data_IF_785887921591
#
_entry.id   IF_785887921591
#
_cell.length_a   1.000
_cell.length_b   1.000
_cell.length_c   1.000
_cell.angle_alpha   90.00
_cell.angle_beta   90.00
_cell.angle_gamma   90.00
#
_symmetry.space_group_name_H-M   'P 1'
#
loop_
_entity.id
_entity.type
_entity.pdbx_description
1 polymer ?
#
# COMPACT_ATOMS: atom_id res chain seq x y z
N UNK A 1 -0.38 -17.67 -17.55
CA UNK A 1 -1.22 -16.31 -17.21
C UNK A 1 -2.14 -16.04 -15.90
N UNK A 2 -1.57 -15.15 -15.36
CA UNK A 2 -2.46 -15.33 -13.95
C UNK A 2 -4.18 -14.37 -14.42
N UNK A 3 -5.01 -15.28 -14.19
CA UNK A 3 -6.10 -14.46 -14.57
C UNK A 3 -6.31 -12.53 -14.18
N UNK A 4 -7.24 -11.90 -14.94
CA UNK A 4 -6.99 -10.42 -14.90
C UNK A 4 -7.95 -10.22 -13.51
N UNK A 5 -7.98 -10.53 -13.09
CA UNK A 5 -8.43 -10.21 -11.10
C UNK A 5 -7.87 -10.77 -10.35
N UNK A 6 -6.51 -10.81 -10.21
CA UNK A 6 -5.55 -10.65 -8.91
C UNK A 6 -5.30 -9.29 -8.09
N UNK A 7 -5.64 -9.66 -7.06
CA UNK A 7 -5.69 -8.14 -5.80
C UNK A 7 -4.25 -8.53 -5.47
N UNK A 8 -3.87 -7.48 -5.10
CA UNK A 8 -2.55 -7.19 -4.78
C UNK A 8 -2.57 -5.89 -3.92
N UNK A 9 -2.22 -6.46 -2.47
CA UNK A 9 -1.88 -5.04 -1.42
C UNK A 9 -0.36 -4.83 -1.32
N UNK A 10 -0.26 -4.07 -1.90
CA UNK A 10 0.77 -3.10 -1.57
C UNK A 10 1.13 -2.01 -0.33
N UNK A 11 2.27 -1.86 0.17
CA UNK A 11 2.42 -1.10 1.41
C UNK A 11 3.53 -0.79 1.36
N UNK A 12 3.79 0.83 1.81
CA UNK A 12 4.56 1.59 1.96
C UNK A 12 4.65 2.51 3.46
N UNK A 13 5.84 2.57 3.87
CA UNK A 13 5.94 3.51 5.59
C UNK A 13 5.92 5.07 4.72
N UNK A 14 5.00 5.81 5.35
CA UNK A 14 5.04 7.17 5.27
C UNK A 14 5.50 7.88 6.81
N UNK A 15 5.82 6.98 8.06
CA UNK A 15 6.61 7.45 8.88
C UNK A 15 6.65 6.06 9.39
N UNK A 16 7.39 5.91 10.98
CA UNK A 16 7.13 4.85 11.85
C UNK A 16 6.38 4.34 12.26
N UNK A 17 5.18 5.14 12.67
CA UNK A 17 3.82 4.57 12.83
C UNK A 17 2.18 5.23 11.92
N UNK A 18 3.07 5.54 10.55
CA UNK A 18 1.99 5.28 9.34
C UNK A 18 2.36 4.76 8.20
N UNK A 19 1.31 3.99 8.05
CA UNK A 19 1.46 3.14 6.74
C UNK A 19 0.22 3.73 5.53
N UNK A 20 0.80 4.17 4.25
CA UNK A 20 -0.16 4.13 3.24
C UNK A 20 0.08 2.68 2.51
N UNK A 21 -1.18 2.24 2.10
CA UNK A 21 -1.22 1.36 1.46
C UNK A 21 -2.11 1.07 0.09
N UNK A 22 -2.22 0.83 -0.79
CA UNK A 22 -3.18 0.63 -2.22
C UNK A 22 -3.23 -1.15 -2.12
N UNK A 23 -4.62 -1.28 -2.55
CA UNK A 23 -4.78 -2.89 -3.40
C UNK A 23 -5.22 -1.79 -4.76
N UNK A 24 -4.50 -3.01 -5.75
CA UNK A 24 -4.80 -2.62 -7.06
C UNK A 24 -4.99 -4.61 -7.11
N UNK A 25 -6.30 -4.16 -8.18
CA UNK A 25 -6.85 -5.25 -8.89
C UNK A 25 -6.32 -6.05 -10.57
N UNK A 26 -5.37 -6.53 -10.98
CA UNK A 26 -4.83 -6.97 -11.88
C UNK A 26 -4.57 -5.35 -12.95
N UNK A 27 -5.12 -5.56 -14.25
CA UNK A 27 -4.85 -4.11 -14.76
C UNK A 27 -6.39 -3.32 -14.57
N UNK A 28 -7.07 -3.91 -13.76
CA UNK A 28 -8.95 -2.70 -13.40
C UNK A 28 -7.50 -1.16 -12.80
N UNK A 29 -6.51 -1.58 -12.45
CA UNK A 29 -5.93 -0.33 -11.32
C UNK A 29 -6.73 -0.91 -10.23
N UNK A 30 -6.61 1.01 -9.41
CA UNK A 30 -6.00 1.02 -7.72
C UNK A 30 -7.89 0.89 -7.25
N UNK A 31 -8.23 -0.37 -6.47
CA UNK A 31 -9.89 -0.40 -6.02
C UNK A 31 -9.88 0.46 -4.55
N UNK A 32 -8.92 0.36 -3.81
CA UNK A 32 -8.85 0.91 -2.75
C UNK A 32 -7.44 2.10 -2.05
N UNK A 33 -7.52 2.64 -1.80
CA UNK A 33 -6.21 3.52 -1.30
C UNK A 33 -6.81 3.74 0.34
N UNK A 34 -5.71 3.63 1.26
CA UNK A 34 -6.21 3.91 2.60
C UNK A 34 -4.57 4.24 3.37
N UNK A 35 -4.75 4.90 4.60
CA UNK A 35 -4.15 5.11 5.72
C UNK A 35 -4.01 4.15 7.04
N UNK A 36 -3.10 3.97 7.49
CA UNK A 36 -3.17 2.75 8.70
C UNK A 36 -2.29 3.69 9.63
N UNK A 37 -2.42 3.98 10.61
CA UNK A 37 -1.57 4.20 12.20
C UNK A 37 -1.34 3.26 12.37
N UNK A 38 0.47 3.01 13.05
CA UNK A 38 0.57 1.64 13.49
C UNK A 38 1.56 0.87 12.20
N UNK A 39 1.72 -0.33 12.78
CA UNK A 39 2.53 -1.42 12.21
C UNK A 39 1.82 -2.05 11.25
N UNK A 40 2.69 -3.30 10.46
CA UNK A 40 1.79 -3.98 9.40
C UNK A 40 0.83 -4.86 10.35
N UNK A 41 1.09 -5.55 11.41
CA UNK A 41 0.05 -6.07 12.31
C UNK A 41 -1.53 -5.40 12.32
N UNK A 42 -1.06 -4.05 12.59
CA UNK A 42 -2.06 -3.46 12.53
C UNK A 42 -3.20 -3.38 11.36
N UNK A 43 -2.21 -3.01 10.14
CA UNK A 43 -3.10 -2.68 8.79
C UNK A 43 -3.17 -3.99 8.13
N UNK A 44 -2.92 -5.63 8.82
CA UNK A 44 -3.69 -6.63 8.74
C UNK A 44 -5.06 -6.45 9.36
N UNK A 45 -4.59 -6.22 10.94
CA UNK A 45 -5.87 -6.41 11.42
C UNK A 45 -7.57 -5.64 11.05
N UNK A 46 -6.78 -4.24 10.65
CA UNK A 46 -7.81 -3.25 9.59
C UNK A 46 -8.68 -3.83 8.17
N UNK A 47 -7.37 -4.55 7.77
CA UNK A 47 -8.16 -4.77 6.58
C UNK A 47 -8.94 -6.60 6.51
N UNK A 48 -8.50 -6.51 7.70
CA UNK A 48 -9.60 -7.78 8.01
C UNK A 48 -10.97 -7.42 8.86
N UNK A 49 -10.84 -6.24 9.34
CA UNK A 49 -12.28 -6.01 9.88
C UNK A 49 -12.78 -5.17 8.56
N UNK A 50 -12.44 -5.40 7.36
CA UNK A 50 -13.39 -4.31 6.67
C UNK A 50 -13.25 -5.29 5.18
N UNK A 51 -13.04 -6.71 5.66
CA UNK A 51 -12.81 -8.12 4.44
C UNK A 51 -12.18 -8.00 3.45
N UNK A 52 -11.62 -7.10 3.35
CA UNK A 52 -10.35 -6.18 2.34
C UNK A 52 -9.52 -7.24 1.79
N UNK A 53 -8.84 -8.13 3.24
CA UNK A 53 -7.47 -8.45 2.93
C UNK A 53 -8.24 -10.47 2.61
N UNK A 54 -9.46 -10.59 2.21
CA UNK A 54 -10.08 -11.89 2.29
C UNK A 54 -10.01 -12.02 0.70
N UNK A 55 -10.03 -11.21 -0.08
CA UNK A 55 -9.46 -11.47 -1.69
C UNK A 55 -8.33 -10.72 -2.48
N UNK A 56 -7.44 -10.52 -1.36
CA UNK A 56 -5.86 -10.23 -1.16
C UNK A 56 -5.05 -11.63 -1.88
N UNK A 57 -4.08 -11.57 -2.64
CA UNK A 57 -3.50 -13.16 -3.33
C UNK A 57 -1.97 -12.75 -2.76
N UNK A 58 -1.68 -11.64 -2.88
CA UNK A 58 -0.34 -11.08 -2.78
C UNK A 58 0.01 -10.26 -1.75
N UNK A 59 1.12 -10.16 -0.93
CA UNK A 59 1.03 -8.67 -0.38
C UNK A 59 2.74 -8.27 -0.55
N UNK A 60 2.60 -7.02 -0.57
CA UNK A 60 4.27 -6.51 -1.32
C UNK A 60 4.42 -5.47 -0.02
N UNK A 61 5.04 -5.85 0.83
CA UNK A 61 6.09 -5.20 2.32
C UNK A 61 6.88 -3.79 1.79
N UNK A 62 7.00 -2.77 2.57
CA UNK A 62 7.80 -2.20 2.23
C UNK A 62 9.42 -2.11 1.53
N UNK A 63 9.76 -3.15 2.29
CA UNK A 63 11.01 -3.70 1.84
C UNK A 63 11.10 -4.77 0.75
N UNK A 64 10.29 -4.85 -0.24
CA UNK A 64 10.06 -5.44 -1.34
C UNK A 64 10.15 -6.89 -1.32
N UNK A 65 9.78 -7.01 -0.14
CA UNK A 65 9.25 -8.86 0.44
C UNK A 65 7.81 -8.71 -0.38
N UNK A 66 7.71 -9.79 -1.26
CA UNK A 66 6.51 -10.16 -1.71
C UNK A 66 6.16 -11.71 -1.11
N UNK A 67 4.86 -11.34 -0.41
CA UNK A 67 4.23 -13.15 0.08
C UNK A 67 2.64 -12.94 -0.28
N UNK A 68 2.54 -14.45 -0.52
CA UNK A 68 1.45 -15.15 -1.44
C UNK A 68 0.75 -15.37 -0.24
N UNK A 69 -0.95 -15.02 -0.33
CA UNK A 69 -1.46 -14.82 1.04
C UNK A 69 -2.86 -16.19 0.26
N UNK A 70 -2.56 -17.24 1.72
CA UNK A 70 -3.71 -18.46 1.62
C UNK A 70 -4.54 -18.10 2.38
N UNK A 71 -5.74 -18.50 2.03
CA UNK A 71 -6.94 -18.97 2.72
C UNK A 71 -7.45 -18.13 3.87
N UNK A 72 -8.23 -18.48 4.82
CA UNK A 72 -9.14 -17.37 5.82
C UNK A 72 -7.82 -17.15 6.96
N UNK A 73 -6.80 -18.54 6.81
CA UNK A 73 -6.05 -18.50 8.28
C UNK A 73 -5.04 -17.62 7.65
N UNK A 74 -4.55 -16.69 6.31
CA UNK A 74 -4.02 -15.94 6.19
C UNK A 74 -2.32 -16.50 6.34
N UNK A 75 -2.06 -18.09 5.77
CA UNK A 75 -0.79 -18.39 5.76
C UNK A 75 0.14 -17.78 4.83
N UNK A 76 0.98 -16.41 5.00
CA UNK A 76 1.96 -16.40 4.44
C UNK A 76 3.15 -17.52 3.55
N UNK A 77 3.10 -17.69 2.15
CA UNK A 77 3.66 -18.53 1.55
C UNK A 77 5.01 -17.95 0.75
N UNK A 78 6.05 -18.34 0.32
CA UNK A 78 6.71 -17.78 -0.91
C UNK A 78 6.14 -18.08 -1.99
N UNK A 79 6.65 -16.99 -3.05
CA UNK A 79 6.08 -16.66 -4.05
C UNK A 79 7.11 -17.07 -5.55
N UNK A 80 6.75 -18.16 -6.36
CA UNK A 80 7.37 -18.59 -7.37
C UNK A 80 7.94 -17.13 -8.18
N UNK A 81 8.97 -18.07 -8.89
CA UNK A 81 9.92 -17.06 -9.87
C UNK A 81 8.80 -16.30 -10.99
N UNK A 82 7.95 -17.37 -11.57
CA UNK A 82 6.95 -17.25 -12.74
C UNK A 82 6.08 -15.88 -12.35
N UNK A 83 5.14 -16.25 -11.07
CA UNK A 83 4.36 -15.80 -10.13
C UNK A 83 5.06 -14.31 -9.82
N UNK A 84 6.21 -13.93 -9.48
CA UNK A 84 6.71 -12.96 -9.25
C UNK A 84 7.10 -11.46 -10.32
N UNK A 85 7.32 -12.48 -11.52
CA UNK A 85 7.80 -12.14 -12.86
C UNK A 85 6.54 -11.32 -13.28
N UNK A 86 5.05 -12.20 -13.38
CA UNK A 86 3.71 -11.82 -13.80
C UNK A 86 3.48 -10.75 -12.75
N UNK A 87 3.97 -10.19 -11.74
CA UNK A 87 3.74 -9.32 -10.76
C UNK A 87 4.17 -7.91 -10.93
N UNK A 88 5.48 -8.16 -11.46
CA UNK A 88 6.78 -6.52 -11.62
C UNK A 88 5.37 -5.73 -12.31
N UNK A 89 4.62 -5.78 -13.44
CA UNK A 89 4.09 -4.59 -13.77
C UNK A 89 3.00 -3.78 -12.80
N UNK A 90 1.95 -5.07 -12.28
CA UNK A 90 1.86 -4.40 -11.45
C UNK A 90 2.12 -3.98 -9.86
N UNK A 91 3.42 -4.39 -9.33
CA UNK A 91 3.61 -3.33 -8.77
C UNK A 91 4.21 -2.31 -8.71
N UNK A 92 5.15 -2.80 -9.69
CA UNK A 92 5.74 -1.21 -10.72
C UNK A 92 4.54 0.12 -10.79
N UNK A 93 3.62 -0.30 -10.73
CA UNK A 93 2.71 0.84 -11.10
C UNK A 93 2.04 1.41 -9.64
N UNK A 94 1.79 0.18 -8.88
CA UNK A 94 1.58 0.88 -7.63
C UNK A 94 2.33 1.59 -6.53
N UNK A 95 3.80 1.35 -7.05
CA UNK A 95 4.90 2.05 -6.43
C UNK A 95 4.59 3.48 -6.90
N UNK A 96 4.15 3.42 -8.63
CA UNK A 96 4.41 4.83 -9.04
C UNK A 96 3.61 5.55 -8.52
N UNK A 97 2.32 4.60 -8.69
CA UNK A 97 1.08 5.82 -7.76
C UNK A 97 1.62 5.85 -6.75
N UNK A 98 1.76 5.32 -5.63
CA UNK A 98 2.42 5.32 -3.97
C UNK A 98 3.20 6.78 -3.86
N UNK A 99 4.21 6.61 -4.80
CA UNK A 99 4.95 7.64 -4.44
C UNK A 99 4.37 9.22 -5.20
N UNK A 100 3.47 9.12 -5.96
CA UNK A 100 2.67 10.17 -6.54
C UNK A 100 2.22 10.57 -5.38
N UNK A 101 1.53 9.97 -5.05
CA UNK A 101 0.54 10.92 -3.29
C UNK A 101 1.39 10.74 -2.07
N UNK A 102 2.10 10.12 -2.00
CA UNK A 102 3.40 10.67 -0.74
C UNK A 102 4.16 11.76 -1.16
N UNK A 103 4.87 11.64 -2.62
CA UNK A 103 5.21 13.63 -2.97
C UNK A 103 4.20 14.47 -2.53
N UNK A 104 2.72 14.44 -2.84
CA UNK A 104 2.07 15.44 -3.25
C UNK A 104 1.93 15.37 -1.16
N UNK A 105 1.38 14.38 -0.74
CA UNK A 105 1.12 14.67 0.76
C UNK A 105 2.49 15.47 1.24
N UNK A 106 3.68 15.44 1.15
CA UNK A 106 4.71 16.03 1.69
C UNK A 106 4.52 17.32 1.10
N UNK A 107 4.19 17.64 -0.09
CA UNK A 107 4.20 19.15 -0.42
C UNK A 107 3.00 19.81 0.42
N UNK A 108 1.73 19.26 0.61
CA UNK A 108 0.71 19.62 1.45
C UNK A 108 1.05 20.41 3.08
N UNK A 109 1.76 19.06 3.35
CA UNK A 109 2.47 19.32 4.98
C UNK A 109 3.32 20.29 5.08
N UNK A 110 3.98 20.87 3.98
CA UNK A 110 5.31 21.98 3.53
C UNK A 110 4.51 23.19 3.63
N UNK A 111 3.35 23.28 2.62
CA UNK A 111 2.79 24.46 2.96
C UNK A 111 1.95 24.74 3.63
N UNK A 112 1.74 23.64 4.97
CA UNK A 112 0.63 23.95 5.85
C UNK A 112 2.09 24.52 6.66
N UNK A 113 2.67 24.37 7.32
CA UNK A 113 3.88 24.73 7.90
C UNK A 113 4.08 26.38 7.97
N UNK A 114 4.29 26.38 6.80
CA UNK A 114 4.93 27.82 6.11
C UNK A 114 3.74 28.77 6.36
N UNK A 115 2.55 28.24 5.52
CA UNK A 115 1.28 29.28 5.57
C UNK A 115 1.71 29.63 7.57
N UNK A 116 1.45 28.65 8.52
CA UNK A 116 1.62 28.70 9.95
C UNK A 116 2.32 29.64 10.32
N UNK A 117 3.47 29.51 9.84
CA UNK A 117 4.73 30.50 10.74
C UNK A 117 4.78 31.71 9.55
N UNK A 118 4.06 32.14 8.57
CA UNK A 118 4.02 33.38 7.64
C UNK A 118 2.51 34.24 8.73
N UNK A 119 1.62 33.20 9.31
CA UNK A 119 0.79 33.79 10.32
C UNK A 119 1.25 34.17 12.02
N UNK A 120 2.21 33.52 12.24
CA UNK A 120 2.71 33.69 13.62
C UNK A 120 3.60 34.81 13.46
N UNK A 121 4.76 34.93 12.62
CA UNK A 121 5.26 35.87 12.05
C UNK A 121 5.00 37.84 12.00
N UNK A 122 4.18 37.76 11.95
CA UNK A 122 3.07 39.11 11.96
C UNK A 122 2.00 38.87 13.20
N UNK A 123 2.25 38.45 14.07
CA UNK A 123 1.30 38.97 15.43
C UNK A 123 2.16 39.23 16.49
#
# INVERSE_FOLDING_TARGET
MIKDEVRVLIVHYLSKDLLIYLVLRGVKGVEHLGLVNGGINDLINYLSSTNLIDEVRYIVLPGNEVFKVYGRDRMLGSVSNDELSSLTNIVAEGRRVLNLITEELKFITTLSENTFKGCVANG
#
